data_IF_264369692343
#
_entry.id   IF_264369692343
#
_cell.length_a   1.000
_cell.length_b   1.000
_cell.length_c   1.000
_cell.angle_alpha   90.00
_cell.angle_beta   90.00
_cell.angle_gamma   90.00
#
_symmetry.space_group_name_H-M   'P 1'
#
loop_
_entity.id
_entity.type
_entity.pdbx_description
1 polymer ?
#
# COMPACT_ATOMS: atom_id res chain seq x y z
N UNK A 1 19.19 -26.93 -8.64
CA UNK A 1 18.14 -27.55 -7.72
C UNK A 1 16.97 -26.36 -7.90
N UNK A 2 15.87 -26.97 -8.71
CA UNK A 2 15.00 -25.73 -8.67
C UNK A 2 14.18 -25.77 -7.57
N UNK A 3 13.48 -24.52 -7.11
CA UNK A 3 12.92 -24.72 -5.72
C UNK A 3 11.48 -24.95 -6.25
N UNK A 4 10.99 -25.96 -6.94
CA UNK A 4 9.75 -26.18 -7.12
C UNK A 4 8.71 -25.93 -6.22
N UNK A 5 7.47 -25.42 -5.56
CA UNK A 5 6.19 -25.32 -4.94
C UNK A 5 4.90 -25.55 -6.00
N UNK A 6 4.27 -26.34 -4.78
CA UNK A 6 3.04 -26.23 -5.35
C UNK A 6 2.08 -26.34 -4.52
N UNK A 7 0.94 -25.17 -4.77
CA UNK A 7 -0.48 -24.84 -3.92
C UNK A 7 -1.34 -25.28 -4.57
N UNK A 8 -2.27 -26.10 -3.78
CA UNK A 8 -3.42 -26.71 -4.21
C UNK A 8 -4.61 -25.96 -3.06
N UNK A 9 -5.43 -25.16 -4.07
CA UNK A 9 -6.93 -24.87 -3.15
C UNK A 9 -7.39 -23.74 -4.00
N UNK A 10 -9.06 -23.29 -3.66
CA UNK A 10 -9.68 -22.30 -4.09
C UNK A 10 -8.56 -20.77 -4.25
N UNK A 11 -8.69 -20.26 -5.46
CA UNK A 11 -7.69 -19.10 -6.17
C UNK A 11 -8.51 -18.13 -6.74
N UNK A 12 -7.42 -16.81 -6.43
CA UNK A 12 -7.95 -15.62 -7.20
C UNK A 12 -6.79 -15.31 -7.96
N UNK A 13 -7.55 -15.23 -9.24
CA UNK A 13 -6.64 -15.61 -10.32
C UNK A 13 -6.64 -13.86 -11.54
N UNK A 14 -5.58 -13.50 -11.88
CA UNK A 14 -5.01 -12.46 -12.59
C UNK A 14 -5.83 -11.10 -12.32
N UNK A 15 -5.65 -9.83 -13.10
CA UNK A 15 -5.56 -8.49 -12.78
C UNK A 15 -7.48 -8.31 -12.65
N UNK A 16 -8.55 -9.49 -12.83
CA UNK A 16 -9.74 -9.60 -12.73
C UNK A 16 -10.34 -10.01 -11.84
N UNK A 17 -9.34 -10.66 -10.60
CA UNK A 17 -9.53 -11.46 -9.49
C UNK A 17 -10.61 -12.49 -9.96
N UNK A 18 -10.18 -13.34 -10.95
CA UNK A 18 -11.49 -14.37 -11.23
C UNK A 18 -11.59 -15.32 -10.17
N UNK A 19 -12.22 -15.96 -9.75
CA UNK A 19 -12.05 -17.33 -8.85
C UNK A 19 -12.18 -18.88 -9.85
N UNK A 20 -10.95 -19.49 -9.35
CA UNK A 20 -11.21 -20.76 -9.54
C UNK A 20 -11.33 -21.91 -7.91
N UNK A 21 -12.30 -22.27 -8.10
CA UNK A 21 -12.71 -23.12 -6.65
C UNK A 21 -11.99 -24.17 -6.51
N UNK A 22 -11.59 -24.91 -7.69
CA UNK A 22 -10.64 -26.61 -6.97
C UNK A 22 -9.42 -26.09 -8.47
N UNK A 23 -8.29 -25.43 -7.91
CA UNK A 23 -7.39 -25.01 -8.59
C UNK A 23 -5.58 -25.43 -7.71
N UNK A 24 -4.57 -25.29 -8.72
CA UNK A 24 -3.49 -25.12 -8.33
C UNK A 24 -2.29 -24.08 -8.78
N UNK A 25 -1.18 -23.80 -8.51
CA UNK A 25 -0.46 -23.09 -8.55
C UNK A 25 0.93 -23.92 -8.27
N UNK A 26 1.86 -23.53 -9.12
CA UNK A 26 2.93 -24.05 -9.74
C UNK A 26 4.04 -22.34 -9.22
N UNK A 27 4.85 -22.57 -8.78
CA UNK A 27 5.66 -21.76 -8.46
C UNK A 27 7.28 -21.97 -8.53
N UNK A 28 7.90 -21.53 -9.35
CA UNK A 28 9.38 -22.07 -9.36
C UNK A 28 10.53 -20.97 -9.12
N UNK A 29 11.36 -20.73 -8.79
CA UNK A 29 12.21 -19.99 -8.24
C UNK A 29 11.84 -18.10 -7.87
N UNK A 30 11.04 -18.44 -7.35
CA UNK A 30 9.71 -17.28 -6.80
C UNK A 30 8.98 -16.72 -7.69
N UNK A 31 9.07 -17.58 -8.65
CA UNK A 31 7.87 -17.00 -9.99
C UNK A 31 6.85 -18.08 -10.12
N UNK A 32 5.53 -17.62 -10.28
CA UNK A 32 4.44 -18.32 -10.66
C UNK A 32 4.27 -18.66 -12.07
N UNK A 33 4.77 -19.82 -12.22
CA UNK A 33 5.26 -20.58 -13.71
C UNK A 33 3.80 -21.40 -14.32
N UNK A 34 2.64 -21.42 -13.48
CA UNK A 34 1.55 -22.78 -14.03
C UNK A 34 0.91 -22.00 -13.10
N UNK A 35 -0.69 -21.98 -13.90
CA UNK A 35 -2.28 -22.34 -12.72
C UNK A 35 -2.72 -22.92 -13.35
N UNK A 36 -3.42 -23.56 -12.95
CA UNK A 36 -4.51 -24.40 -13.83
C UNK A 36 -6.24 -24.52 -12.79
N UNK A 37 -7.02 -25.25 -13.37
CA UNK A 37 -8.14 -26.19 -12.59
C UNK A 37 -7.56 -27.00 -12.10
N UNK A 38 -8.95 -28.09 -10.82
CA UNK A 38 -8.47 -28.95 -10.59
C UNK A 38 -6.96 -29.02 -9.42
N UNK A 39 -6.44 -30.52 -9.87
CA UNK A 39 -5.55 -30.75 -8.93
C UNK A 39 -3.80 -30.88 -9.07
N UNK A 40 -3.02 -30.77 -8.84
CA UNK A 40 -1.46 -31.02 -8.98
C UNK A 40 -0.72 -31.90 -8.19
N UNK A 41 0.30 -32.92 -8.59
CA UNK A 41 0.46 -33.72 -7.80
C UNK A 41 1.36 -33.31 -6.66
N UNK A 42 2.18 -33.53 -5.65
CA UNK A 42 3.15 -32.93 -5.09
C UNK A 42 3.32 -31.92 -4.47
N UNK A 43 2.28 -31.22 -4.22
CA UNK A 43 2.22 -29.99 -3.32
C UNK A 43 1.81 -30.37 -2.26
N UNK A 44 1.30 -28.64 -1.54
CA UNK A 44 0.66 -28.44 -0.38
C UNK A 44 -0.70 -28.36 -0.65
N UNK A 45 -1.57 -29.01 0.29
CA UNK A 45 -3.06 -29.20 -0.39
C UNK A 45 -3.92 -27.96 1.42
N UNK A 46 -4.36 -27.27 0.57
CA UNK A 46 -5.21 -25.82 1.60
C UNK A 46 -6.97 -25.98 1.08
N UNK A 47 -7.06 -27.22 1.84
CA UNK A 47 -8.97 -27.57 1.91
C UNK A 47 -9.24 -26.14 2.73
N UNK A 48 -10.39 -25.44 1.79
CA UNK A 48 -11.39 -25.00 2.54
C UNK A 48 -10.29 -23.39 2.94
N UNK A 49 -9.46 -23.21 2.13
CA UNK A 49 -8.89 -22.18 2.12
C UNK A 49 -8.60 -21.45 0.65
N UNK A 50 -8.40 -19.82 0.65
CA UNK A 50 -8.26 -18.74 -0.16
C UNK A 50 -7.05 -18.58 -0.54
N UNK A 51 -6.45 -19.18 -1.71
CA UNK A 51 -5.01 -18.39 -1.67
C UNK A 51 -5.23 -17.51 -2.49
N UNK A 52 -4.74 -15.77 -2.56
CA UNK A 52 -4.99 -14.70 -2.99
C UNK A 52 -3.38 -14.38 -2.94
N UNK A 53 -3.33 -13.11 -3.76
CA UNK A 53 -2.27 -12.05 -4.03
C UNK A 53 -2.57 -11.51 -2.30
N UNK A 54 -1.04 -11.14 -1.52
CA UNK A 54 -0.77 -10.50 -0.18
C UNK A 54 -1.45 -9.01 -0.95
N UNK A 55 -1.69 -8.13 -0.23
CA UNK A 55 -2.06 -6.83 0.28
C UNK A 55 -1.20 -5.95 -0.37
N UNK A 56 -1.26 -4.85 -0.78
CA UNK A 56 -0.20 -3.34 -0.58
C UNK A 56 -0.50 -2.45 -0.61
N UNK A 57 -0.02 -1.79 0.65
CA UNK A 57 -0.05 -0.37 1.15
C UNK A 57 0.79 0.38 0.36
N UNK A 58 -0.35 1.55 -0.19
CA UNK A 58 0.13 2.34 -1.64
C UNK A 58 0.58 3.17 -0.79
N UNK A 59 0.79 3.99 0.49
CA UNK A 59 0.72 4.42 1.61
C UNK A 59 1.43 4.93 3.26
N UNK A 60 2.37 4.52 3.39
CA UNK A 60 2.62 4.41 4.73
C UNK A 60 4.19 5.49 5.61
N UNK A 61 4.03 6.00 6.41
CA UNK A 61 5.39 6.34 7.40
C UNK A 61 6.09 5.74 8.44
N UNK A 62 6.81 4.80 8.18
CA UNK A 62 7.46 4.09 9.11
C UNK A 62 7.87 4.63 10.23
N UNK A 63 8.70 5.61 9.50
CA UNK A 63 9.79 6.33 10.37
C UNK A 63 8.93 6.57 11.88
N UNK A 64 7.66 6.83 11.88
CA UNK A 64 7.23 7.88 12.83
C UNK A 64 6.37 6.67 14.33
N UNK A 65 7.14 4.85 13.42
CA UNK A 65 6.33 4.41 14.75
C UNK A 65 6.88 4.31 15.98
N UNK A 66 7.75 4.84 16.55
CA UNK A 66 8.08 4.89 17.82
C UNK A 66 7.55 5.69 18.92
N UNK A 67 6.93 6.49 17.59
CA UNK A 67 5.57 7.54 19.01
C UNK A 67 4.59 7.28 18.82
N UNK A 68 3.79 6.28 18.78
CA UNK A 68 2.17 6.07 18.24
C UNK A 68 1.51 6.34 19.43
N UNK A 69 0.10 7.02 19.52
CA UNK A 69 -0.73 7.70 19.94
C UNK A 69 -0.56 9.24 20.52
N UNK A 70 0.93 9.64 20.33
CA UNK A 70 1.67 10.84 20.64
C UNK A 70 0.85 11.89 19.89
N UNK A 71 0.33 12.09 19.18
CA UNK A 71 -0.53 13.29 17.76
C UNK A 71 -1.84 12.90 18.31
N UNK A 72 -2.32 12.22 18.85
CA UNK A 72 -3.77 12.04 18.51
C UNK A 72 -4.96 13.29 19.21
N UNK A 73 -5.58 13.75 18.46
CA UNK A 73 -6.75 15.08 18.80
C UNK A 73 -6.23 15.87 18.42
N UNK A 74 -4.57 16.00 16.97
CA UNK A 74 -4.49 17.49 16.42
C UNK A 74 -4.77 17.15 15.03
N UNK A 75 -5.03 18.26 14.52
CA UNK A 75 -5.31 18.01 12.54
C UNK A 75 -3.64 18.10 12.53
N UNK A 76 -3.79 18.07 10.72
CA UNK A 76 -3.02 17.79 9.87
C UNK A 76 -1.58 18.24 10.08
N UNK A 77 -1.82 20.56 10.27
CA UNK A 77 -0.86 21.23 10.31
C UNK A 77 -0.01 20.95 12.09
N UNK A 78 -0.84 20.79 12.56
CA UNK A 78 -0.19 20.91 14.32
C UNK A 78 0.53 19.08 14.58
N UNK A 79 0.26 18.07 13.82
CA UNK A 79 0.16 17.09 14.23
C UNK A 79 1.79 16.88 12.98
N UNK A 80 1.69 17.07 11.52
CA UNK A 80 2.27 16.46 10.56
C UNK A 80 3.17 17.59 9.67
N UNK A 81 2.43 18.59 9.80
CA UNK A 81 2.52 20.27 9.19
C UNK A 81 3.66 20.34 9.29
N UNK A 82 4.55 21.39 8.59
CA UNK A 82 5.79 22.03 8.89
C UNK A 82 6.49 22.40 9.65
N UNK A 83 5.63 22.27 10.89
CA UNK A 83 6.11 22.69 12.45
C UNK A 83 5.69 21.90 13.25
N UNK A 84 4.66 20.73 12.86
CA UNK A 84 4.08 19.75 13.52
C UNK A 84 4.96 19.31 14.70
N UNK A 85 3.85 18.46 15.38
CA UNK A 85 4.69 17.74 16.84
C UNK A 85 5.60 16.33 16.38
N UNK A 86 5.13 16.07 15.09
CA UNK A 86 6.39 14.73 14.44
C UNK A 86 7.40 15.02 14.78
N UNK A 87 7.82 16.42 14.29
CA UNK A 87 9.19 16.67 13.78
C UNK A 87 9.79 17.40 15.19
N UNK A 88 9.05 17.68 16.09
CA UNK A 88 9.27 17.73 17.70
C UNK A 88 9.83 16.11 18.21
N UNK A 89 8.99 15.61 17.77
CA UNK A 89 8.76 13.68 18.24
C UNK A 89 10.34 13.31 17.89
N UNK A 90 10.65 13.87 16.63
CA UNK A 90 11.90 13.17 16.08
C UNK A 90 13.27 13.91 16.37
N UNK A 91 13.67 15.09 16.80
CA UNK A 91 14.66 15.55 17.67
C UNK A 91 14.71 14.61 19.03
N UNK A 92 14.03 13.98 19.86
CA UNK A 92 14.08 13.83 21.06
C UNK A 92 14.38 12.34 20.86
N UNK A 93 14.21 11.21 19.75
CA UNK A 93 14.02 10.16 19.58
C UNK A 93 15.42 9.62 19.08
N UNK A 94 15.04 8.02 19.69
CA UNK A 94 16.69 7.60 19.75
C UNK A 94 16.63 6.49 18.45
N UNK A 95 17.84 6.83 17.57
CA UNK A 95 18.17 5.48 16.66
C UNK A 95 17.56 4.30 16.39
N UNK A 96 17.79 3.68 18.04
CA UNK A 96 17.62 2.15 17.95
C UNK A 96 16.00 2.68 17.85
N UNK A 97 15.18 3.16 18.66
CA UNK A 97 13.90 3.30 19.01
C UNK A 97 13.34 3.57 17.65
N UNK A 98 13.69 4.48 16.59
CA UNK A 98 13.00 4.08 15.18
C UNK A 98 13.13 3.49 14.45
N UNK A 99 14.22 2.59 14.36
CA UNK A 99 15.10 1.30 13.97
C UNK A 99 13.77 0.21 14.49
N UNK A 100 13.33 -0.04 15.90
CA UNK A 100 12.79 -1.09 16.38
C UNK A 100 11.13 -1.03 15.76
N UNK A 101 10.63 0.34 16.13
CA UNK A 101 9.17 0.86 15.48
C UNK A 101 9.54 0.85 14.13
N UNK A 102 10.58 0.90 13.34
CA UNK A 102 10.31 0.69 11.71
C UNK A 102 9.82 -1.04 11.51
N UNK A 103 10.98 -1.53 12.09
CA UNK A 103 10.73 -3.11 12.56
C UNK A 103 9.53 -4.06 12.56
N UNK A 104 8.83 -3.44 13.92
CA UNK A 104 7.85 -4.07 14.44
C UNK A 104 6.56 -3.44 13.79
N UNK A 105 6.50 -2.51 12.46
CA UNK A 105 5.36 -1.95 12.14
C UNK A 105 5.69 -3.21 10.65
N UNK A 106 6.72 -3.33 9.79
CA UNK A 106 6.75 -4.35 8.82
C UNK A 106 6.75 -5.58 9.53
N UNK A 107 7.23 -6.02 10.37
CA UNK A 107 6.26 -7.10 10.97
C UNK A 107 4.88 -6.94 10.81
N UNK A 108 4.25 -6.43 11.92
CA UNK A 108 2.92 -6.34 12.00
C UNK A 108 2.14 -6.29 10.68
N UNK A 109 2.45 -5.72 9.35
CA UNK A 109 2.13 -5.16 7.89
C UNK A 109 2.22 -6.91 7.60
N UNK A 110 3.00 -7.59 7.53
CA UNK A 110 3.58 -8.50 7.04
C UNK A 110 2.53 -9.76 7.78
N UNK A 111 2.78 -10.00 8.68
CA UNK A 111 1.66 -10.88 9.65
C UNK A 111 -0.28 -10.52 9.46
N UNK A 112 -0.15 -9.68 9.38
CA UNK A 112 -1.59 -9.36 8.01
C UNK A 112 -1.67 -9.14 6.83
N UNK A 113 -1.04 -9.66 6.32
CA UNK A 113 -0.91 -10.31 4.54
C UNK A 113 -0.73 -8.78 4.05
N UNK A 114 0.27 -7.99 4.50
CA UNK A 114 0.97 -7.07 3.32
C UNK A 114 2.52 -7.16 3.44
N UNK A 115 2.70 -7.67 2.36
CA UNK A 115 4.48 -8.30 1.57
C UNK A 115 4.92 -6.84 0.96
N UNK A 116 4.33 -5.78 0.14
CA UNK A 116 4.65 -4.65 -0.44
C UNK A 116 3.94 -3.30 0.05
N UNK A 117 5.08 -2.56 0.22
CA UNK A 117 4.47 -1.13 0.75
C UNK A 117 4.72 0.10 0.23
N UNK A 118 4.46 0.96 0.35
CA UNK A 118 5.35 2.33 -0.24
C UNK A 118 5.32 3.54 1.02
N UNK A 119 7.06 3.42 1.22
CA UNK A 119 7.18 4.01 2.71
C UNK A 119 7.73 5.11 1.88
N UNK A 120 7.22 6.50 2.57
CA UNK A 120 7.38 8.11 2.50
C UNK A 120 8.76 8.00 3.43
N UNK A 121 9.70 7.97 2.79
CA UNK A 121 10.77 8.31 3.72
C UNK A 121 11.75 9.72 3.94
N UNK A 122 11.29 10.34 5.27
CA UNK A 122 11.60 11.39 5.22
C UNK A 122 13.26 11.51 6.45
N UNK A 123 14.13 12.78 5.99
CA UNK A 123 15.36 13.09 6.92
C UNK A 123 16.26 12.37 5.80
N UNK A 124 15.89 12.74 4.58
CA UNK A 124 16.77 12.89 3.85
C UNK A 124 17.83 11.10 3.48
N UNK A 125 18.82 11.23 3.66
CA UNK A 125 19.78 10.14 3.30
C UNK A 125 20.11 9.45 4.55
N UNK A 126 19.85 10.14 6.04
CA UNK A 126 20.25 9.54 7.01
C UNK A 126 18.53 8.70 7.28
N UNK A 127 17.43 9.00 6.94
CA UNK A 127 16.30 8.33 7.04
C UNK A 127 16.47 7.24 5.81
N UNK A 128 16.92 7.34 4.89
CA UNK A 128 17.03 6.23 3.98
C UNK A 128 18.20 5.33 4.25
N UNK A 129 19.12 5.18 5.21
CA UNK A 129 20.44 4.69 5.74
C UNK A 129 19.34 3.61 7.12
N UNK A 130 18.13 4.49 7.59
CA UNK A 130 17.70 3.73 8.70
C UNK A 130 16.57 2.35 8.10
N UNK A 131 16.35 3.60 7.68
CA UNK A 131 15.19 2.43 6.75
C UNK A 131 15.70 1.08 6.26
N UNK A 132 16.85 1.00 5.13
CA UNK A 132 17.60 0.09 5.00
C UNK A 132 17.77 -0.78 5.81
N UNK A 133 18.98 -0.41 7.11
CA UNK A 133 19.32 -1.05 8.23
C UNK A 133 18.26 -1.75 9.20
N UNK A 134 17.20 -0.93 9.17
CA UNK A 134 15.93 -1.48 10.12
C UNK A 134 15.59 -2.73 8.83
N UNK A 135 15.24 -3.09 7.44
CA UNK A 135 14.71 -4.11 6.91
C UNK A 135 15.61 -5.11 6.63
N UNK A 136 16.87 -4.88 6.48
CA UNK A 136 18.43 -6.14 6.29
C UNK A 136 18.14 -7.10 7.58
N UNK A 137 17.66 -6.29 8.78
CA UNK A 137 17.73 -7.20 10.08
C UNK A 137 16.33 -8.14 10.00
N UNK A 138 15.26 -8.03 9.23
CA UNK A 138 14.46 -8.59 9.61
C UNK A 138 14.53 -9.77 8.71
N UNK A 139 15.49 -9.86 7.86
CA UNK A 139 15.26 -11.10 6.27
C UNK A 139 14.17 -11.83 6.58
N UNK A 140 12.79 -10.89 5.88
CA UNK A 140 11.42 -11.12 5.68
C UNK A 140 11.23 -11.19 4.01
N UNK A 141 12.63 -10.65 2.97
CA UNK A 141 11.64 -10.59 1.74
C UNK A 141 10.95 -9.70 1.14
N UNK A 142 10.09 -8.79 2.34
CA UNK A 142 8.71 -7.77 1.84
C UNK A 142 9.42 -6.71 1.16
N UNK A 143 8.72 -6.22 -0.06
CA UNK A 143 9.26 -5.57 -1.00
C UNK A 143 8.85 -4.17 -0.80
N UNK A 144 9.42 -3.38 -0.27
CA UNK A 144 8.78 -1.56 0.07
C UNK A 144 9.06 -1.04 -1.55
N UNK A 145 8.12 -0.09 -1.67
CA UNK A 145 8.69 0.84 -2.79
C UNK A 145 9.24 2.53 -1.51
N UNK A 146 10.35 2.38 -2.10
CA UNK A 146 10.53 3.70 -1.08
C UNK A 146 10.67 5.08 -1.82
N UNK A 147 9.84 6.11 -1.23
CA UNK A 147 9.58 7.47 -1.63
C UNK A 147 10.37 8.31 -0.80
N UNK A 148 11.68 8.87 -1.35
CA UNK A 148 12.29 9.48 -0.72
C UNK A 148 12.00 11.20 -0.78
N UNK A 149 12.36 11.56 0.28
CA UNK A 149 12.00 13.49 0.48
C UNK A 149 13.63 13.95 0.88
N UNK A 150 13.45 15.37 0.37
CA UNK A 150 14.91 16.01 1.28
C UNK A 150 16.13 15.20 0.58
N UNK A 151 16.38 14.51 -0.45
CA UNK A 151 17.52 14.39 -1.21
C UNK A 151 17.97 15.46 -2.13
N UNK A 152 19.12 15.88 -2.31
CA UNK A 152 19.69 16.49 -3.15
C UNK A 152 20.58 16.22 -4.11
N UNK A 153 21.13 14.73 -3.70
CA UNK A 153 22.23 14.21 -4.45
C UNK A 153 22.01 12.68 -4.08
N UNK A 154 22.29 11.73 -5.28
CA UNK A 154 21.88 10.32 -5.55
C UNK A 154 23.10 9.99 -4.42
N UNK A 155 23.01 8.76 -3.30
CA UNK A 155 24.22 8.18 -2.87
C UNK A 155 23.69 6.75 -3.62
N UNK A 156 24.61 5.90 -4.85
CA UNK A 156 24.76 4.56 -4.80
C UNK A 156 24.52 3.83 -3.73
N UNK A 157 24.67 3.77 -2.80
CA UNK A 157 24.29 2.98 -1.91
C UNK A 157 22.92 2.51 -1.28
N UNK A 158 22.39 4.19 -1.59
CA UNK A 158 20.75 3.93 -0.80
C UNK A 158 19.98 3.67 -2.03
N UNK A 159 19.09 2.97 -2.13
CA UNK A 159 18.11 2.99 -3.37
C UNK A 159 17.03 3.57 -2.60
N UNK A 160 16.76 4.25 -3.73
CA UNK A 160 15.20 4.58 -3.55
C UNK A 160 14.40 4.56 -5.09
N UNK A 161 12.70 4.59 -4.94
CA UNK A 161 12.27 3.99 -5.89
C UNK A 161 11.71 5.86 -7.03
N UNK A 162 11.23 6.72 -5.75
CA UNK A 162 10.75 7.55 -5.80
C UNK A 162 10.79 8.99 -4.47
N UNK A 163 9.77 9.49 -5.36
CA UNK A 163 9.67 11.09 -4.29
C UNK A 163 8.30 11.35 -3.47
N UNK A 164 8.33 11.28 -2.43
CA UNK A 164 7.00 11.24 -1.42
C UNK A 164 6.86 12.57 -0.99
N UNK A 165 6.51 13.78 -1.51
CA UNK A 165 6.67 15.16 -1.69
C UNK A 165 5.00 15.75 -0.83
N UNK A 166 4.95 16.76 -0.34
CA UNK A 166 3.95 18.11 -0.06
C UNK A 166 3.98 19.21 -0.63
N UNK A 167 3.03 19.26 -1.63
CA UNK A 167 3.25 20.72 -2.24
C UNK A 167 3.85 21.84 -1.95
N UNK A 168 4.54 22.00 -0.75
CA UNK A 168 5.29 23.14 -0.54
C UNK A 168 7.33 22.56 -1.05
N UNK A 169 7.15 21.27 -0.71
CA UNK A 169 8.51 20.66 -1.44
C UNK A 169 8.47 21.21 -2.94
N UNK A 170 7.40 20.80 -3.52
CA UNK A 170 7.28 21.09 -5.12
C UNK A 170 7.60 22.66 -5.40
N UNK A 171 6.91 23.56 -4.70
CA UNK A 171 7.06 25.03 -4.58
C UNK A 171 8.54 25.12 -5.01
N UNK A 172 9.34 24.36 -4.61
CA UNK A 172 11.14 24.70 -4.38
C UNK A 172 11.56 24.16 -5.58
N UNK A 173 10.85 23.10 -6.41
CA UNK A 173 11.99 22.34 -7.59
C UNK A 173 13.19 23.44 -8.28
N UNK A 174 14.14 22.63 -8.81
CA UNK A 174 14.49 22.95 -9.61
C UNK A 174 15.36 22.37 -10.35
N UNK A 175 16.20 22.22 -11.61
CA UNK A 175 16.94 21.67 -12.16
C UNK A 175 16.87 20.35 -11.78
N UNK A 176 17.99 20.94 -10.83
CA UNK A 176 18.69 19.41 -10.36
C UNK A 176 17.79 18.59 -9.64
N UNK A 177 16.60 18.59 -9.12
CA UNK A 177 15.85 17.87 -8.66
C UNK A 177 14.88 17.32 -10.05
N UNK A 178 14.65 18.07 -11.13
CA UNK A 178 14.01 17.36 -12.09
C UNK A 178 14.81 16.17 -12.45
N UNK A 179 16.43 16.73 -13.12
CA UNK A 179 17.20 15.65 -13.09
C UNK A 179 16.97 14.02 -12.74
N UNK A 180 16.70 14.80 -11.29
CA UNK A 180 16.99 13.44 -10.25
C UNK A 180 15.26 12.48 -10.23
N UNK A 181 14.54 13.10 -10.37
CA UNK A 181 13.11 12.80 -10.80
C UNK A 181 12.85 12.09 -11.96
N UNK A 182 14.01 12.47 -12.87
CA UNK A 182 12.95 11.94 -14.16
C UNK A 182 12.50 10.33 -14.59
N UNK A 183 13.47 9.55 -13.93
CA UNK A 183 13.30 8.10 -14.25
C UNK A 183 12.31 7.62 -12.60
N UNK A 184 11.56 8.70 -12.32
CA UNK A 184 11.48 7.71 -10.70
C UNK A 184 9.81 8.48 -10.51
N UNK A 185 9.47 7.22 -9.70
CA UNK A 185 7.61 8.10 -9.01
C UNK A 185 8.03 9.14 -8.65
N UNK A 186 6.83 10.05 -8.86
CA UNK A 186 6.26 11.33 -7.95
C UNK A 186 4.91 10.95 -7.24
N UNK A 187 5.04 11.10 -6.19
CA UNK A 187 3.70 10.78 -4.94
C UNK A 187 3.67 12.26 -4.54
N UNK A 188 2.64 12.70 -4.54
CA UNK A 188 2.67 14.11 -3.98
C UNK A 188 1.00 14.49 -3.13
N UNK A 189 1.09 14.90 -1.38
CA UNK A 189 0.06 15.03 -0.97
C UNK A 189 -0.67 16.35 -1.35
N UNK A 190 -1.78 16.17 -1.57
CA UNK A 190 -2.90 17.08 -2.03
C UNK A 190 -4.13 16.77 -1.92
N UNK A 191 -5.43 17.89 -1.69
CA UNK A 191 -6.74 17.13 -1.49
C UNK A 191 -6.73 17.24 0.16
N UNK A 192 -6.02 17.71 1.12
CA UNK A 192 -6.20 17.59 2.87
C UNK A 192 -7.11 18.95 3.31
N UNK A 193 -6.80 19.89 2.43
CA UNK A 193 -7.52 21.43 1.92
C UNK A 193 -8.31 21.95 0.33
N UNK A 194 -9.27 22.48 0.41
CA UNK A 194 -9.90 23.17 -0.52
C UNK A 194 -8.86 23.32 -1.65
N UNK A 195 -8.64 23.23 -3.14
CA UNK A 195 -7.68 23.85 -3.67
C UNK A 195 -6.45 23.38 -3.40
N UNK A 196 -5.95 22.10 -3.04
CA UNK A 196 -4.51 21.70 -3.39
C UNK A 196 -4.45 21.35 -4.48
N UNK A 197 -5.60 20.19 -4.93
CA UNK A 197 -5.44 20.03 -6.06
C UNK A 197 -5.18 20.47 -7.52
N UNK A 198 -5.73 21.62 -7.58
CA UNK A 198 -5.73 22.80 -8.38
C UNK A 198 -4.20 23.12 -8.08
N UNK A 199 -3.91 23.49 -7.17
CA UNK A 199 -2.58 24.27 -7.11
C UNK A 199 -1.70 23.06 -7.26
N UNK A 200 -1.13 21.96 -6.95
CA UNK A 200 -0.86 21.07 -8.08
C UNK A 200 -0.81 20.73 -9.03
N UNK A 201 -1.63 20.66 -9.71
CA UNK A 201 -1.63 20.65 -11.14
C UNK A 201 -1.31 21.92 -11.82
N UNK A 202 -1.23 23.49 -11.50
CA UNK A 202 -0.70 24.40 -11.71
C UNK A 202 0.89 24.51 -11.72
N UNK A 203 1.06 23.67 -10.65
CA UNK A 203 2.93 23.95 -10.37
C UNK A 203 3.52 22.30 -11.34
N UNK A 204 2.39 21.84 -11.57
CA UNK A 204 3.55 20.80 -12.02
C UNK A 204 3.09 21.19 -13.92
N UNK A 205 2.50 21.46 -14.24
CA UNK A 205 2.02 21.83 -15.65
C UNK A 205 3.13 23.12 -15.76
N UNK A 206 3.35 23.95 -14.85
CA UNK A 206 4.77 25.11 -14.88
C UNK A 206 5.43 24.74 -15.02
N UNK A 207 6.02 23.74 -14.15
CA UNK A 207 7.09 23.13 -14.37
C UNK A 207 7.60 22.03 -14.98
N UNK A 208 6.95 21.50 -16.20
CA UNK A 208 6.50 20.90 -16.83
C UNK A 208 7.21 19.66 -16.39
N UNK A 209 6.18 19.13 -15.12
CA UNK A 209 6.62 17.36 -14.61
C UNK A 209 6.04 16.80 -14.49
N UNK A 210 5.82 15.13 -14.47
CA UNK A 210 4.64 14.05 -14.08
C UNK A 210 4.55 13.89 -12.89
N UNK A 211 3.30 13.34 -12.19
CA UNK A 211 3.21 13.22 -11.01
C UNK A 211 2.45 12.02 -11.38
N UNK A 212 2.40 10.63 -10.95
CA UNK A 212 2.14 9.35 -10.44
C UNK A 212 1.36 9.31 -10.13
N UNK A 213 0.68 9.96 -8.81
CA UNK A 213 -0.14 9.69 -7.69
C UNK A 213 -0.44 11.14 -6.73
N UNK A 214 -1.24 10.96 -6.12
CA UNK A 214 -2.21 11.88 -5.83
C UNK A 214 -2.58 11.57 -4.36
N UNK A 215 -1.72 11.40 -2.90
CA UNK A 215 -2.09 11.15 -2.02
C UNK A 215 -3.40 11.91 -1.31
N UNK A 216 -4.54 11.26 -0.67
CA UNK A 216 -5.59 11.69 0.07
C UNK A 216 -6.91 12.17 -0.79
N UNK A 217 -6.53 13.13 -1.54
CA UNK A 217 -7.25 13.84 -2.69
C UNK A 217 -9.01 14.18 -1.96
N UNK A 218 -8.79 14.27 -0.63
CA UNK A 218 -10.50 14.11 -0.01
C UNK A 218 -10.86 15.23 0.06
N UNK A 219 -11.04 16.32 -1.03
CA UNK A 219 -11.09 17.28 -0.53
C UNK A 219 -11.56 18.12 -1.99
N UNK A 220 -10.81 17.02 -3.19
CA UNK A 220 -10.65 17.54 -4.57
C UNK A 220 -12.36 17.81 -4.98
N UNK A 221 -12.48 18.67 -5.59
CA UNK A 221 -13.29 18.86 -6.52
C UNK A 221 -13.91 17.80 -7.30
N UNK A 222 -15.23 17.94 -7.93
CA UNK A 222 -15.72 16.96 -9.28
C UNK A 222 -14.60 17.29 -10.52
N UNK A 223 -14.68 19.07 -10.64
CA UNK A 223 -14.03 19.35 -11.76
C UNK A 223 -12.13 19.15 -11.22
N UNK A 224 -11.63 18.96 -10.40
CA UNK A 224 -10.07 18.67 -10.15
C UNK A 224 -10.00 16.64 -10.14
N UNK A 225 -11.44 16.31 -9.91
CA UNK A 225 -10.69 14.66 -10.14
C UNK A 225 -11.28 14.40 -11.37
N UNK A 226 -11.62 15.45 -12.65
CA UNK A 226 -12.08 15.11 -14.14
C UNK A 226 -10.42 15.49 -14.58
N UNK A 227 -10.24 16.37 -14.03
CA UNK A 227 -8.09 17.03 -14.46
C UNK A 227 -7.28 15.76 -14.18
N UNK A 228 -7.74 15.06 -12.75
CA UNK A 228 -6.52 14.25 -12.21
C UNK A 228 -7.09 12.73 -13.26
N UNK A 229 -8.30 12.57 -13.57
CA UNK A 229 -8.76 11.92 -14.56
C UNK A 229 -8.03 11.52 -16.16
N UNK A 230 -7.86 12.61 -16.97
CA UNK A 230 -7.29 13.24 -17.98
C UNK A 230 -5.94 12.79 -18.17
N UNK A 231 -5.02 12.99 -16.97
CA UNK A 231 -3.75 13.40 -16.45
C UNK A 231 -3.27 11.94 -16.35
N UNK A 232 -4.64 11.06 -16.29
CA UNK A 232 -4.29 9.26 -15.70
C UNK A 232 -3.12 9.69 -14.18
N UNK A 233 -3.62 10.80 -13.87
CA UNK A 233 -3.08 10.38 -12.37
C UNK A 233 -3.28 9.51 -10.89
N UNK A 234 -2.86 8.65 -10.54
CA UNK A 234 -3.69 7.94 -9.80
C UNK A 234 -3.93 8.57 -8.16
N UNK A 235 -4.94 8.30 -7.09
CA UNK A 235 -4.89 8.45 -6.11
C UNK A 235 -4.95 7.58 -5.21
N UNK A 236 -4.34 7.97 -4.46
CA UNK A 236 -3.97 6.98 -2.70
C UNK A 236 -5.10 7.33 -2.02
N UNK A 237 -5.52 6.46 -1.27
CA UNK A 237 -6.62 7.16 -0.47
C UNK A 237 -6.15 6.54 1.17
N UNK A 238 -6.06 6.99 2.19
CA UNK A 238 -5.61 7.05 3.51
C UNK A 238 -7.24 7.53 4.58
N UNK A 239 -8.35 6.89 4.32
CA UNK A 239 -9.54 7.01 5.04
C UNK A 239 -9.39 7.31 6.41
N UNK A 240 -8.95 6.14 7.30
CA UNK A 240 -8.77 6.09 8.82
C UNK A 240 -7.73 7.45 9.27
N UNK A 241 -6.54 7.65 8.58
CA UNK A 241 -5.71 8.66 8.72
C UNK A 241 -6.96 9.95 9.01
N UNK A 242 -7.29 10.17 7.40
CA UNK A 242 -7.61 11.24 7.52
C UNK A 242 -8.84 11.66 8.57
N UNK A 243 -9.75 10.79 9.14
CA UNK A 243 -10.50 10.80 10.27
C UNK A 243 -9.71 11.61 11.25
N UNK A 244 -8.52 10.34 11.42
CA UNK A 244 -8.36 10.75 13.00
C UNK A 244 -7.47 12.64 13.25
N UNK A 245 -7.00 12.83 12.06
CA UNK A 245 -6.53 14.18 11.36
C UNK A 245 -7.42 15.08 11.26
N UNK A 246 -8.85 14.84 11.46
CA UNK A 246 -10.10 15.45 10.86
C UNK A 246 -9.73 16.37 9.49
N UNK A 247 -9.50 15.47 8.64
CA UNK A 247 -9.30 16.05 7.62
C UNK A 247 -10.64 15.79 6.49
N UNK A 248 -11.79 14.44 6.83
CA UNK A 248 -13.03 14.02 5.99
C UNK A 248 -13.28 13.23 5.50
N UNK A 249 -14.11 12.95 4.89
CA UNK A 249 -14.69 11.18 4.02
C UNK A 249 -13.96 11.86 2.28
N UNK A 250 -13.46 10.91 1.98
CA UNK A 250 -13.43 11.40 0.46
C UNK A 250 -14.65 10.62 -0.44
N UNK A 251 -14.87 11.63 -1.56
CA UNK A 251 -15.81 11.02 -2.03
C UNK A 251 -14.95 9.69 -3.48
N UNK A 252 -15.01 8.02 -2.68
CA UNK A 252 -14.71 7.44 -3.65
C UNK A 252 -15.67 7.28 -4.85
N UNK A 253 -16.84 7.05 -4.84
CA UNK A 253 -17.88 6.71 -5.73
C UNK A 253 -17.61 7.76 -7.29
N UNK A 254 -17.36 9.13 -7.17
CA UNK A 254 -16.93 9.92 -7.99
C UNK A 254 -15.86 9.59 -8.79
N UNK A 255 -14.62 8.94 -7.15
CA UNK A 255 -13.31 8.77 -8.11
C UNK A 255 -13.35 7.84 -8.90
N UNK A 256 -14.29 6.51 -8.70
CA UNK A 256 -14.48 5.31 -9.97
C UNK A 256 -15.05 5.97 -10.75
N UNK A 257 -16.19 7.27 -10.64
CA UNK A 257 -16.87 6.67 -12.17
C UNK A 257 -16.36 7.67 -12.76
N UNK A 258 -15.13 8.83 -12.37
CA UNK A 258 -14.24 9.32 -13.41
C UNK A 258 -13.35 8.63 -13.69
N UNK A 259 -13.36 6.74 -13.60
CA UNK A 259 -12.21 5.80 -13.71
C UNK A 259 -10.64 6.19 -13.63
N UNK A 260 -10.53 6.94 -12.35
CA UNK A 260 -9.36 6.64 -11.59
C UNK A 260 -8.95 5.66 -11.12
N UNK A 261 -7.40 5.58 -11.32
CA UNK A 261 -7.19 4.55 -10.49
C UNK A 261 -6.61 4.80 -9.28
N UNK A 262 -7.98 4.53 -8.53
CA UNK A 262 -7.83 4.17 -6.63
C UNK A 262 -6.89 3.45 -5.90
N UNK A 263 -6.22 3.55 -5.65
CA UNK A 263 -5.21 2.94 -4.55
C UNK A 263 -5.77 2.99 -2.57
N UNK A 264 -5.43 2.24 -2.03
CA UNK A 264 -5.50 2.36 -0.59
C UNK A 264 -3.51 2.52 0.07
N UNK A 265 -4.08 3.31 1.37
CA UNK A 265 -3.00 3.24 2.28
C UNK A 265 -3.43 3.59 3.54
N UNK A 266 -2.48 3.26 4.53
CA UNK A 266 -2.86 3.33 6.12
C UNK A 266 -1.85 4.94 6.49
N UNK A 267 -0.72 5.30 6.09
CA UNK A 267 -0.87 6.42 6.12
C UNK A 267 0.61 6.66 7.49
N UNK A 268 -0.07 7.74 8.58
CA UNK A 268 1.51 7.61 9.45
C UNK A 268 1.07 6.52 11.04
N UNK A 269 1.83 5.09 10.98
CA UNK A 269 1.70 4.51 11.99
C UNK A 269 1.51 4.87 13.42
N UNK A 270 1.85 6.27 13.63
CA UNK A 270 1.77 7.01 14.96
C UNK A 270 0.61 7.04 15.50
N UNK A 271 -0.16 7.09 14.31
CA UNK A 271 -1.92 7.25 14.59
C UNK A 271 -2.73 5.94 14.05
N UNK A 272 -2.46 5.23 13.03
CA UNK A 272 -3.14 4.38 12.01
C UNK A 272 -1.96 3.25 12.29
N UNK A 273 -2.62 1.94 12.70
CA UNK A 273 -1.72 1.04 12.65
C UNK A 273 -1.88 0.42 10.94
N UNK A 274 -0.80 -0.04 10.27
CA UNK A 274 -0.27 -0.08 9.09
C UNK A 274 -1.18 -1.82 8.75
N UNK A 275 -2.45 -1.99 8.73
CA UNK A 275 -3.32 -2.86 8.98
C UNK A 275 -4.20 -2.91 7.83
N UNK A 276 -3.68 -2.64 6.39
CA UNK A 276 -5.14 -3.37 5.08
C UNK A 276 -6.09 -3.57 5.30
N UNK A 277 -6.48 -5.20 6.39
CA UNK A 277 -7.98 -5.68 5.87
C UNK A 277 -8.70 -4.63 6.70
N UNK A 278 -7.96 -3.86 7.48
CA UNK A 278 -8.82 -2.68 8.13
C UNK A 278 -9.36 -1.87 7.32
N UNK A 279 -8.39 -1.37 6.68
CA UNK A 279 -8.32 -0.12 5.55
C UNK A 279 -9.55 -0.31 5.00
N UNK A 280 -9.29 -1.41 3.96
CA UNK A 280 -10.27 -2.66 3.36
C UNK A 280 -11.81 -2.56 3.62
N UNK A 281 -11.87 -3.03 5.00
CA UNK A 281 -13.44 -2.83 6.12
C UNK A 281 -13.76 -1.15 6.00
N UNK A 282 -13.17 -0.48 6.12
CA UNK A 282 -13.26 0.71 6.65
C UNK A 282 -13.76 1.35 4.89
N UNK A 283 -13.00 1.64 4.37
CA UNK A 283 -13.35 1.89 2.78
C UNK A 283 -14.67 1.51 2.25
N UNK A 284 -15.02 0.06 2.49
CA UNK A 284 -15.97 -0.78 1.82
C UNK A 284 -17.21 -0.18 2.22
N UNK A 285 -17.37 0.25 3.84
CA UNK A 285 -18.36 0.87 4.51
C UNK A 285 -18.56 2.18 3.71
N UNK A 286 -17.33 3.04 3.36
CA UNK A 286 -17.59 4.61 2.95
C UNK A 286 -18.17 4.33 1.53
N UNK A 287 -17.71 3.36 0.87
CA UNK A 287 -18.07 3.34 -0.64
C UNK A 287 -19.58 2.83 -0.47
N UNK A 288 -19.89 1.95 0.12
CA UNK A 288 -21.37 1.66 -0.25
C UNK A 288 -22.41 2.28 0.89
N UNK A 289 -21.65 3.58 1.47
CA UNK A 289 -22.81 4.53 1.94
C UNK A 289 -22.75 5.55 0.62
N UNK A 290 -22.03 5.72 -0.20
CA UNK A 290 -22.11 6.27 -1.50
C UNK A 290 -22.38 6.33 -2.67
N UNK A 291 -21.96 4.82 -3.14
CA UNK A 291 -22.97 4.10 -4.19
C UNK A 291 -22.78 2.40 -3.67
N UNK A 292 -23.86 2.02 -3.29
CA UNK A 292 -23.84 0.81 -2.78
C UNK A 292 -23.78 -0.38 -4.40
N UNK A 293 -23.53 -0.16 -5.71
CA UNK A 293 -23.89 -0.94 -6.87
C UNK A 293 -22.33 -0.99 -7.02
N UNK A 294 -21.24 -0.53 -6.49
CA UNK A 294 -19.69 -0.96 -6.10
C UNK A 294 -19.40 -2.13 -5.56
N UNK A 295 -18.72 -3.08 -6.94
CA UNK A 295 -18.93 -4.53 -6.29
C UNK A 295 -17.79 -4.86 -5.70
N UNK A 296 -17.87 -5.24 -4.36
CA UNK A 296 -16.73 -5.79 -3.21
C UNK A 296 -15.06 -6.40 -3.94
N UNK A 297 -15.60 -7.16 -5.33
CA UNK A 297 -14.14 -7.29 -5.90
C UNK A 297 -13.80 -5.96 -6.30
N UNK A 298 -14.08 -4.73 -7.13
CA UNK A 298 -13.45 -3.65 -7.37
C UNK A 298 -12.51 -2.71 -6.08
N UNK A 299 -13.58 -2.99 -5.05
CA UNK A 299 -12.81 -2.60 -3.49
C UNK A 299 -11.64 -3.61 -3.57
N UNK A 300 -11.99 -5.02 -3.78
CA UNK A 300 -10.66 -5.60 -3.16
C UNK A 300 -9.62 -5.29 -4.06
N UNK A 301 -9.66 -4.72 -5.42
CA UNK A 301 -8.58 -4.46 -6.26
C UNK A 301 -7.52 -2.62 -5.94
N UNK A 302 -8.55 -2.33 -5.15
CA UNK A 302 -7.94 -0.79 -4.57
C UNK A 302 -6.79 -1.51 -3.66
N UNK A 303 -7.15 -2.06 -3.18
CA UNK A 303 -5.48 -2.87 -2.42
C UNK A 303 -4.92 -3.94 -2.83
N UNK A 304 -4.50 -4.41 -3.93
CA UNK A 304 -3.97 -5.37 -4.81
C UNK A 304 -3.45 -5.04 -6.13
N UNK A 305 -4.93 -4.77 -7.50
CA UNK A 305 -4.33 -4.82 -8.67
C UNK A 305 -4.00 -3.58 -9.25
N UNK A 306 -4.86 -2.33 -8.18
CA UNK A 306 -4.40 -0.91 -8.78
C UNK A 306 -3.04 -0.70 -8.40
N UNK A 307 -2.60 -1.07 -7.24
CA UNK A 307 -1.52 -0.30 -6.54
C UNK A 307 -0.07 -0.76 -7.47
N UNK A 308 -0.60 -2.51 -8.00
CA UNK A 308 0.36 -3.05 -8.63
C UNK A 308 0.68 -2.18 -10.23
N UNK A 309 -0.77 -1.84 -10.61
CA UNK A 309 -0.52 -1.22 -11.93
C UNK A 309 0.09 0.40 -11.73
N UNK A 310 -0.34 0.54 -10.40
CA UNK A 310 0.61 2.08 -9.99
C UNK A 310 2.02 2.12 -10.04
N UNK A 311 2.97 1.23 -9.12
CA UNK A 311 4.09 0.92 -8.86
C UNK A 311 4.53 0.11 -9.87
N UNK A 312 4.64 -0.42 -10.88
CA UNK A 312 4.71 -1.24 -11.72
C UNK A 312 5.14 -3.02 -11.49
N UNK A 313 4.51 -3.26 -10.52
CA UNK A 313 4.87 -4.11 -9.77
C UNK A 313 4.66 -5.46 -10.26
N UNK A 314 5.18 -6.85 -10.23
CA UNK A 314 5.39 -7.78 -11.07
C UNK A 314 4.49 -8.71 -10.24
N UNK A 315 3.43 -8.31 -9.18
CA UNK A 315 2.41 -8.87 -8.17
C UNK A 315 1.58 -8.37 -7.81
N UNK A 316 0.23 -8.48 -6.81
CA UNK A 316 -0.74 -7.96 -6.91
C UNK A 316 -2.16 -8.40 -7.67
N UNK A 317 -1.72 -9.27 -8.14
CA UNK A 317 -2.81 -10.49 -8.86
C UNK A 317 -2.03 -12.31 -9.49
N UNK A 318 -2.51 -13.02 -8.98
CA UNK A 318 -2.21 -14.53 -9.53
C UNK A 318 -1.65 -14.87 -11.06
N UNK A 319 -0.81 -14.25 -11.35
CA UNK A 319 -0.51 -14.06 -12.82
C UNK A 319 0.62 -15.45 -13.52
N UNK A 320 0.82 -16.07 -14.30
CA UNK A 320 1.92 -16.42 -14.65
C UNK A 320 3.04 -14.69 -15.17
N UNK A 321 3.96 -15.62 -14.71
CA UNK A 321 5.25 -14.60 -14.92
C UNK A 321 5.18 -13.79 -13.63
N UNK A 322 4.25 -13.58 -12.95
CA UNK A 322 4.62 -12.80 -11.26
C UNK A 322 5.23 -12.91 -10.09
N UNK A 323 5.76 -12.61 -9.23
CA UNK A 323 6.27 -12.94 -8.48
C UNK A 323 5.19 -13.56 -7.25
N UNK A 324 5.56 -15.29 -6.80
CA UNK A 324 4.79 -15.40 -5.95
C UNK A 324 4.96 -14.89 -4.65
N UNK A 325 4.05 -13.74 -4.49
CA UNK A 325 3.58 -13.29 -2.96
C UNK A 325 2.04 -13.13 -2.88
N UNK A 326 2.22 -13.96 -1.91
CA UNK A 326 0.51 -14.93 -1.72
C UNK A 326 0.31 -14.80 0.32
N UNK A 327 -0.83 -14.59 -0.07
CA UNK A 327 -1.39 -15.26 1.69
C UNK A 327 -2.72 -16.13 0.94
N UNK A 328 -2.46 -17.45 2.01
CA UNK A 328 -3.45 -18.42 2.08
C UNK A 328 -4.64 -18.35 3.58
N UNK A 329 -5.98 -17.97 3.22
CA UNK A 329 -7.00 -17.24 4.14
C UNK A 329 -7.18 -18.82 4.75
N UNK A 330 -7.64 -18.92 5.75
CA UNK A 330 -8.72 -20.07 6.19
C UNK A 330 -10.12 -19.55 6.16
N UNK A 331 -10.66 -20.00 5.44
CA UNK A 331 -12.29 -19.60 4.83
C UNK A 331 -12.78 -20.65 5.91
N UNK A 332 -12.38 -21.44 6.73
CA UNK A 332 -13.50 -22.26 7.50
C UNK A 332 -13.00 -21.55 9.24
N UNK A 333 -12.55 -20.33 9.25
CA UNK A 333 -12.43 -19.42 9.85
C UNK A 333 -13.83 -18.88 11.04
N UNK A 334 -13.82 -18.94 12.54
CA UNK A 334 -15.60 -19.25 12.99
C UNK A 334 -16.23 -18.08 12.31
N UNK A 335 -15.16 -15.98 12.01
CA UNK A 335 -15.59 -15.21 11.36
C UNK A 335 -15.97 -15.34 10.12
N UNK A 336 -15.29 -16.39 9.29
CA UNK A 336 -15.73 -16.29 7.53
C UNK A 336 -16.44 -17.62 7.37
N UNK A 337 -16.95 -18.50 7.87
CA UNK A 337 -17.97 -19.75 7.86
C UNK A 337 -19.38 -19.01 7.68
N UNK A 338 -20.22 -19.77 6.54
CA UNK A 338 -21.03 -19.59 5.70
C UNK A 338 -20.97 -17.89 4.93
N UNK A 339 -19.64 -17.70 4.19
CA UNK A 339 -19.67 -16.72 3.79
C UNK A 339 -20.99 -16.68 2.74
N UNK A 340 -21.49 -15.81 1.84
CA UNK A 340 -22.16 -15.43 0.57
C UNK A 340 -21.57 -15.11 -0.50
N UNK A 341 -20.83 -14.11 -0.40
CA UNK A 341 -19.69 -13.25 -1.05
C UNK A 341 -18.13 -13.07 -0.64
N UNK A 342 -17.83 -13.81 -1.52
CA UNK A 342 -15.93 -14.40 -0.88
C UNK A 342 -15.34 -12.93 -1.09
N UNK A 343 -15.63 -12.16 -2.20
CA UNK A 343 -14.77 -10.54 -1.93
C UNK A 343 -15.31 -9.66 -0.91
N UNK A 344 -16.71 -9.98 -0.66
CA UNK A 344 -16.98 -9.02 0.68
C UNK A 344 -16.71 -9.09 1.71
N UNK A 345 -16.24 -10.94 1.77
CA UNK A 345 -15.68 -11.45 2.74
C UNK A 345 -14.50 -10.84 2.96
N UNK A 346 -13.71 -11.12 2.21
CA UNK A 346 -12.06 -10.33 2.17
C UNK A 346 -11.93 -9.25 2.62
N UNK A 347 -12.66 -8.29 2.13
CA UNK A 347 -12.71 -6.96 2.39
C UNK A 347 -12.70 -6.53 3.90
N UNK A 348 -14.03 -7.32 4.18
CA UNK A 348 -14.89 -7.00 5.48
C UNK A 348 -14.75 -7.58 6.63
N UNK A 349 -14.42 -9.03 6.63
CA UNK A 349 -14.31 -9.78 7.58
C UNK A 349 -12.96 -10.36 8.05
N UNK A 350 -11.72 -10.74 6.96
CA UNK A 350 -10.61 -11.02 7.11
C UNK A 350 -10.07 -10.14 8.04
N UNK A 351 -9.47 -11.13 8.74
CA UNK A 351 -8.36 -10.62 9.76
C UNK A 351 -6.97 -11.28 9.85
N UNK A 352 -6.19 -10.65 10.47
CA UNK A 352 -4.58 -11.14 10.51
C UNK A 352 -4.94 -12.57 10.81
N UNK A 353 -5.28 -13.14 12.04
CA UNK A 353 -5.24 -14.33 12.23
C UNK A 353 -6.16 -15.51 11.56
N UNK A 354 -7.17 -15.03 10.54
CA UNK A 354 -7.38 -16.00 9.43
C UNK A 354 -6.45 -16.58 8.37
N UNK A 355 -5.26 -15.79 8.39
CA UNK A 355 -4.03 -16.03 7.38
C UNK A 355 -3.00 -17.15 8.20
N UNK A 356 -3.48 -18.75 7.43
CA UNK A 356 -2.62 -19.78 7.78
C UNK A 356 -1.31 -19.77 6.96
N UNK A 357 -0.60 -18.93 6.35
CA UNK A 357 0.45 -18.82 5.56
C UNK A 357 0.59 -17.68 4.53
N UNK A 358 2.04 -16.97 4.57
CA UNK A 358 2.38 -15.81 4.03
C UNK A 358 3.61 -16.13 2.96
N UNK A 359 3.50 -15.94 1.73
CA UNK A 359 4.42 -16.40 0.87
C UNK A 359 5.32 -15.18 0.42
N UNK A 360 6.31 -14.93 0.40
CA UNK A 360 6.88 -13.63 -0.32
C UNK A 360 8.09 -14.63 -1.10
N UNK A 361 8.67 -13.74 -2.28
CA UNK A 361 8.97 -14.57 -3.27
C UNK A 361 9.09 -15.71 -3.56
N UNK A 362 7.88 -16.62 -3.65
CA UNK A 362 7.78 -18.22 -3.73
C UNK A 362 8.20 -18.92 -1.70
N UNK A 363 8.73 -17.77 -1.17
CA UNK A 363 9.22 -18.67 0.31
C UNK A 363 8.33 -18.32 1.28
N UNK A 364 7.89 -19.42 2.12
CA UNK A 364 7.38 -19.36 3.17
C UNK A 364 8.06 -18.38 4.59
N UNK A 365 7.02 -17.49 4.82
CA UNK A 365 7.47 -16.72 5.95
C UNK A 365 7.34 -16.87 7.37
N UNK A 366 7.87 -18.01 7.61
CA UNK A 366 7.75 -18.63 9.05
C UNK A 366 7.68 -17.60 9.89
N UNK A 367 6.78 -16.51 10.20
CA UNK A 367 7.29 -15.40 11.21
C UNK A 367 6.67 -16.50 12.81
N UNK A 368 7.60 -16.30 13.33
CA UNK A 368 7.77 -16.47 14.96
C UNK A 368 7.93 -15.39 15.14
N UNK A 369 6.32 -14.78 15.83
CA UNK A 369 6.30 -13.93 16.38
C UNK A 369 5.94 -14.43 18.25
#
# INVERSE_FOLDING_TARGET
NNNIRILNGSLLFDENLELIEEGFIVIENGKIVEIGDGFEKGGEVFENCLIMSSLINSHVHLGDSFAKDSILGMNVREAVGKKGMKWKLYKTAKRDEIIKGIQDSILYMTISGTTSFAEFREFGLEGLQIFWESLEKLKIGVKPIVLAREIKESDPKLKFHGFGLNLYHLESIDESFKKLCKDKFLVVHAGECPNEVSRLLDIIDDANIKVDAIVHATKATDCELEEISKRRISVILCPRSNLTLRVGIPNVAKMLEHKINVCLGTDNVMITPPNMFRELEFLSRLIYLQDPDVSSKEILKIASVNPAKLFDLDHGAIKVGNSADLIIVDMNSVNLRNTKDMFATIATRVEPFNIKKIIVNGEDIALKI
#
